data_IF_919222463787
#
_entry.id   IF_919222463787
#
_cell.length_a   1.000
_cell.length_b   1.000
_cell.length_c   1.000
_cell.angle_alpha   90.00
_cell.angle_beta   90.00
_cell.angle_gamma   90.00
#
_symmetry.space_group_name_H-M   'P 1'
#
loop_
_entity.id
_entity.type
_entity.pdbx_description
1 polymer ?
#
# COMPACT_ATOMS: atom_id res chain seq x y z
N UNK A 1 9.01 -2.59 -9.95
CA UNK A 1 7.39 -2.38 -10.01
C UNK A 1 7.52 -1.00 -9.71
N UNK A 2 8.19 -0.08 -9.13
CA UNK A 2 7.26 1.06 -8.40
C UNK A 2 7.71 2.09 -9.70
N UNK A 3 8.53 1.90 -10.95
CA UNK A 3 8.30 2.65 -11.76
C UNK A 3 7.06 2.57 -12.92
N UNK A 4 5.96 2.01 -12.92
CA UNK A 4 4.94 1.88 -13.31
C UNK A 4 3.88 2.60 -12.65
N UNK A 5 3.42 3.13 -13.00
CA UNK A 5 2.25 3.95 -12.90
C UNK A 5 0.78 3.10 -12.32
N UNK A 6 0.73 3.14 -11.21
CA UNK A 6 -0.90 2.76 -10.84
C UNK A 6 -1.85 3.46 -12.29
N UNK A 7 -2.65 1.88 -12.39
CA UNK A 7 -4.00 1.94 -12.73
C UNK A 7 -5.15 2.75 -12.58
N UNK A 8 -5.52 3.99 -12.69
CA UNK A 8 -7.05 4.49 -11.82
C UNK A 8 -7.96 3.96 -12.00
N UNK A 9 -8.82 3.73 -11.41
CA UNK A 9 -10.36 3.10 -11.94
C UNK A 9 -11.26 4.11 -11.15
N UNK A 10 -12.54 4.24 -12.19
CA UNK A 10 -13.70 5.40 -12.05
C UNK A 10 -14.94 3.99 -11.50
N UNK A 11 -15.71 5.03 -10.53
CA UNK A 11 -16.78 3.47 -9.64
C UNK A 11 -17.53 2.93 -10.66
N UNK A 12 -17.61 4.02 -11.97
CA UNK A 12 -18.57 2.99 -12.78
C UNK A 12 -17.75 1.67 -13.50
N UNK A 13 -16.17 1.83 -13.61
CA UNK A 13 -15.69 0.31 -13.56
C UNK A 13 -16.26 -0.96 -12.49
N UNK A 14 -15.74 0.05 -11.22
CA UNK A 14 -15.94 -0.66 -10.34
C UNK A 14 -17.37 -1.43 -10.10
N UNK A 15 -18.27 -0.68 -10.45
CA UNK A 15 -19.41 -1.28 -10.72
C UNK A 15 -19.66 -2.14 -11.41
N UNK A 16 -19.42 -1.75 -12.76
CA UNK A 16 -18.87 -2.91 -13.81
C UNK A 16 -18.31 -4.29 -13.65
N UNK A 17 -17.24 -4.44 -12.98
CA UNK A 17 -16.22 -5.40 -12.29
C UNK A 17 -17.18 -6.16 -11.43
N UNK A 18 -18.15 -5.44 -10.55
CA UNK A 18 -18.75 -6.21 -9.74
C UNK A 18 -20.41 -6.79 -9.89
N UNK A 19 -20.99 -5.95 -10.93
CA UNK A 19 -22.13 -6.54 -11.47
C UNK A 19 -22.54 -7.49 -12.59
N UNK A 20 -21.15 -7.95 -13.57
CA UNK A 20 -21.54 -8.62 -14.99
C UNK A 20 -20.92 -9.88 -14.93
N UNK A 21 -20.87 -10.74 -13.68
CA UNK A 21 -21.13 -11.96 -13.75
C UNK A 21 -19.32 -12.76 -13.21
N UNK A 22 -18.71 -13.94 -13.56
CA UNK A 22 -17.76 -14.59 -12.57
C UNK A 22 -16.61 -14.21 -13.62
N UNK A 23 -17.09 -13.92 -15.39
CA UNK A 23 -15.76 -14.14 -16.06
C UNK A 23 -15.15 -12.61 -15.58
N UNK A 24 -16.06 -11.69 -15.90
CA UNK A 24 -15.30 -9.74 -15.43
C UNK A 24 -14.60 -10.24 -13.69
N UNK A 25 -15.30 -10.62 -13.20
CA UNK A 25 -14.60 -11.34 -11.37
C UNK A 25 -13.15 -11.68 -11.85
N UNK A 26 -13.03 -12.90 -12.51
CA UNK A 26 -11.94 -13.54 -12.75
C UNK A 26 -10.33 -12.29 -13.27
N UNK A 27 -11.26 -11.42 -14.13
CA UNK A 27 -10.57 -10.49 -15.25
C UNK A 27 -9.86 -9.21 -14.21
N UNK A 28 -11.24 -9.26 -12.90
CA UNK A 28 -10.75 -8.23 -11.95
C UNK A 28 -9.72 -8.30 -10.99
N UNK A 29 -9.90 -9.99 -10.85
CA UNK A 29 -8.90 -10.43 -9.63
C UNK A 29 -6.81 -10.72 -10.21
N UNK A 30 -7.23 -11.13 -11.49
CA UNK A 30 -5.37 -11.26 -12.29
C UNK A 30 -5.26 -9.77 -12.39
N UNK A 31 -5.97 -8.63 -12.71
CA UNK A 31 -5.65 -7.42 -12.45
C UNK A 31 -5.38 -7.12 -11.69
N UNK A 32 -5.95 -7.06 -9.83
CA UNK A 32 -5.78 -6.65 -8.56
C UNK A 32 -4.89 -7.41 -8.27
N UNK A 33 -3.62 -8.51 -8.35
CA UNK A 33 -2.49 -9.23 -8.60
C UNK A 33 -1.66 -8.45 -9.15
N UNK A 34 -1.61 -7.92 -9.64
CA UNK A 34 -0.82 -7.09 -10.64
C UNK A 34 -0.61 -5.75 -10.20
N UNK A 35 -1.77 -5.38 -10.11
CA UNK A 35 -2.09 -3.41 -9.59
C UNK A 35 -1.75 -3.57 -7.82
N UNK A 36 -1.96 -4.28 -7.16
CA UNK A 36 -1.30 -4.27 -5.93
C UNK A 36 0.38 -4.25 -5.61
N UNK A 37 0.88 -5.29 -6.83
CA UNK A 37 2.13 -5.40 -6.45
C UNK A 37 2.64 -3.88 -7.03
N UNK A 38 2.23 -3.27 -8.25
CA UNK A 38 2.90 -1.89 -8.33
C UNK A 38 2.59 -0.53 -7.42
N UNK A 39 1.29 -0.58 -6.51
CA UNK A 39 0.79 0.23 -5.19
C UNK A 39 1.72 0.23 -4.19
N UNK A 40 2.27 -1.25 -3.91
CA UNK A 40 2.99 -1.82 -2.78
C UNK A 40 4.47 -1.36 -2.78
N UNK A 41 5.00 -1.86 -4.02
CA UNK A 41 6.22 -1.42 -4.09
C UNK A 41 6.48 0.12 -4.67
N UNK A 42 5.09 0.67 -4.88
CA UNK A 42 5.34 2.14 -4.86
C UNK A 42 5.34 2.91 -3.30
N UNK A 43 4.42 2.30 -2.62
CA UNK A 43 4.36 2.79 -1.36
C UNK A 43 5.93 2.25 -0.67
N UNK A 44 6.23 1.48 -0.50
CA UNK A 44 7.70 1.22 -0.46
C UNK A 44 9.15 2.19 -0.83
N UNK A 45 8.92 3.06 -1.60
CA UNK A 45 9.34 3.93 -2.20
C UNK A 45 9.42 5.18 -1.51
N UNK A 46 8.12 5.36 -2.34
CA UNK A 46 7.62 6.69 -1.22
C UNK A 46 7.55 6.68 0.17
N UNK A 47 7.57 6.01 0.86
CA UNK A 47 7.91 5.76 2.14
C UNK A 47 9.61 5.69 2.68
N UNK A 48 10.56 5.22 1.87
CA UNK A 48 11.55 5.42 2.02
C UNK A 48 12.17 6.68 1.61
N UNK A 49 11.74 7.33 1.24
CA UNK A 49 12.42 8.58 0.80
C UNK A 49 11.36 9.59 1.28
N UNK A 50 10.89 9.47 2.58
CA UNK A 50 10.40 10.39 3.52
C UNK A 50 11.41 11.06 4.00
N UNK A 51 10.99 12.34 3.91
CA UNK A 51 12.12 13.73 4.40
C UNK A 51 12.22 13.83 5.47
N UNK A 52 13.43 14.52 6.13
CA UNK A 52 13.65 14.84 7.89
C UNK A 52 14.03 13.57 8.68
N UNK A 53 14.74 12.50 8.06
CA UNK A 53 14.31 11.38 8.85
C UNK A 53 13.32 10.75 9.18
N UNK A 54 12.13 11.21 8.64
CA UNK A 54 10.71 10.64 9.02
C UNK A 54 10.97 8.70 8.20
N UNK A 55 11.31 8.74 7.53
CA UNK A 55 11.78 7.59 6.84
C UNK A 55 12.48 6.48 8.00
N UNK A 56 13.45 7.26 9.01
CA UNK A 56 14.72 6.34 9.62
C UNK A 56 13.58 6.22 10.88
N UNK A 57 12.44 6.69 11.28
CA UNK A 57 11.53 6.47 12.65
C UNK A 57 10.78 4.98 12.93
N UNK A 58 11.45 4.30 13.97
CA UNK A 58 11.07 3.11 14.14
C UNK A 58 9.71 3.18 13.66
N UNK A 59 8.69 3.71 13.48
CA UNK A 59 7.13 3.14 13.41
C UNK A 59 6.96 3.17 11.61
N UNK A 60 7.62 3.69 11.17
CA UNK A 60 7.86 4.15 9.80
C UNK A 60 9.01 2.95 9.26
N UNK A 61 9.78 2.52 9.46
CA UNK A 61 10.32 1.81 9.25
C UNK A 61 8.92 0.33 9.06
N UNK A 62 8.88 0.16 10.34
CA UNK A 62 8.05 -1.12 10.47
C UNK A 62 6.68 -1.05 9.59
N UNK A 63 6.18 0.10 9.42
CA UNK A 63 5.50 0.67 7.85
C UNK A 63 6.09 0.02 6.66
N UNK A 64 6.95 0.54 6.50
CA UNK A 64 8.12 -0.06 5.23
C UNK A 64 7.94 -1.80 4.88
N UNK A 65 8.49 -1.83 6.22
CA UNK A 65 8.71 -3.63 6.42
C UNK A 65 7.53 -4.33 5.57
N UNK A 66 6.54 -3.95 6.82
CA UNK A 66 4.97 -4.70 6.31
C UNK A 66 4.76 -4.47 4.50
N UNK A 67 5.21 -2.80 4.10
CA UNK A 67 4.89 -3.18 2.69
C UNK A 67 5.55 -4.18 1.86
N UNK A 68 6.50 -4.02 2.47
CA UNK A 68 7.11 -5.15 1.82
C UNK A 68 7.40 -6.75 1.91
N UNK A 69 6.80 -6.98 3.17
CA UNK A 69 6.32 -8.38 2.81
C UNK A 69 5.32 -8.48 2.23
N UNK A 70 3.95 -7.41 2.39
CA UNK A 70 3.01 -7.73 1.38
C UNK A 70 3.18 -7.89 -0.60
N UNK A 71 4.26 -7.25 -0.34
CA UNK A 71 4.31 -7.10 -1.75
C UNK A 71 4.96 -8.51 -2.36
N UNK A 72 5.91 -9.02 -1.39
CA UNK A 72 6.74 -10.40 -1.45
C UNK A 72 5.52 -11.35 -1.43
N UNK A 73 4.81 -11.55 -0.78
CA UNK A 73 3.04 -12.25 -0.87
C UNK A 73 2.91 -12.32 -2.07
N UNK A 74 2.28 -10.58 -2.14
CA UNK A 74 1.28 -10.94 -3.52
C UNK A 74 2.42 -11.62 -4.71
N UNK A 75 3.55 -11.70 -4.68
CA UNK A 75 4.38 -11.50 -5.99
C UNK A 75 4.52 -13.25 -5.98
N UNK A 76 4.71 -13.82 -4.65
CA UNK A 76 4.32 -15.13 -4.65
C UNK A 76 3.07 -15.99 -5.26
N UNK A 77 2.19 -15.31 -4.83
CA UNK A 77 1.17 -15.62 -5.36
C UNK A 77 1.19 -15.62 -6.74
N UNK A 78 0.29 -17.01 -7.60
CA UNK A 78 -0.05 -16.99 -8.90
C UNK A 78 -1.05 -16.26 -9.01
N UNK A 79 -1.29 -15.47 -9.98
CA UNK A 79 -2.34 -14.54 -10.33
C UNK A 79 -3.90 -15.54 -11.54
N UNK A 80 -4.57 -15.21 -10.40
CA UNK A 80 -6.07 -15.85 -10.24
C UNK A 80 -6.35 -16.17 -11.74
N UNK A 81 -6.61 -17.48 -11.86
CA UNK A 81 -7.57 -18.26 -13.31
C UNK A 81 -8.53 -19.22 -13.67
N UNK A 82 -8.85 -19.05 -12.13
CA UNK A 82 -9.83 -20.27 -12.13
C UNK A 82 -11.20 -19.53 -10.63
N UNK A 83 -12.19 -19.80 -10.54
CA UNK A 83 -13.05 -19.40 -9.16
C UNK A 83 -12.23 -19.59 -8.16
N UNK A 84 -11.81 -20.75 -8.01
CA UNK A 84 -10.88 -21.61 -6.46
C UNK A 84 -10.37 -20.40 -6.15
N UNK A 85 -9.28 -20.22 -7.14
CA UNK A 85 -8.24 -19.36 -7.09
C UNK A 85 -8.30 -17.84 -6.64
N UNK A 86 -9.57 -17.36 -7.53
CA UNK A 86 -9.78 -16.26 -7.02
C UNK A 86 -10.28 -16.61 -5.27
N UNK A 87 -11.18 -17.28 -4.70
CA UNK A 87 -11.40 -17.58 -3.91
C UNK A 87 -10.30 -17.73 -2.88
N UNK A 88 -9.11 -18.35 -3.15
CA UNK A 88 -8.00 -18.22 -2.35
C UNK A 88 -7.42 -16.82 -2.22
N UNK A 89 -6.78 -16.55 -3.44
CA UNK A 89 -6.49 -14.95 -3.55
C UNK A 89 -7.35 -13.72 -2.49
N UNK A 90 -8.95 -13.87 -2.78
CA UNK A 90 -9.34 -12.98 -2.06
C UNK A 90 -9.34 -13.21 -0.59
N UNK A 91 -9.17 -14.33 0.07
CA UNK A 91 -9.00 -15.00 1.36
C UNK A 91 -7.52 -14.36 1.80
N UNK A 92 -6.64 -13.76 0.98
CA UNK A 92 -5.27 -13.94 1.63
C UNK A 92 -5.37 -12.73 1.46
N UNK A 93 -5.39 -11.61 0.18
CA UNK A 93 -5.95 -10.26 0.38
C UNK A 93 -6.23 -9.49 1.36
N UNK A 94 -7.20 -10.59 1.79
CA UNK A 94 -8.56 -9.96 2.92
C UNK A 94 -7.52 -10.13 4.66
N UNK A 95 -7.09 -10.82 4.59
CA UNK A 95 -6.34 -11.38 5.93
C UNK A 95 -5.22 -10.13 6.10
N UNK A 96 -4.53 -10.05 4.64
CA UNK A 96 -3.24 -8.87 4.21
C UNK A 96 -3.90 -7.60 5.07
N UNK A 97 -5.48 -7.06 4.73
CA UNK A 97 -6.06 -5.60 4.66
C UNK A 97 -6.03 -5.72 6.19
N UNK A 98 -6.41 -6.92 6.87
CA UNK A 98 -6.40 -6.87 8.44
C UNK A 98 -5.21 -6.62 9.13
N UNK A 99 -3.96 -6.79 8.63
CA UNK A 99 -2.49 -6.91 9.24
C UNK A 99 -2.59 -5.71 8.46
N UNK A 100 -2.04 -4.89 7.67
CA UNK A 100 -2.31 -3.70 7.37
C UNK A 100 -3.07 -2.71 8.28
N UNK A 101 -3.77 -3.19 9.56
CA UNK A 101 -5.03 -1.94 9.74
C UNK A 101 -4.28 -0.93 10.70
N UNK A 102 -2.81 -1.37 11.14
CA UNK A 102 -2.04 -0.49 11.90
C UNK A 102 -1.01 0.76 11.02
N UNK A 103 -1.30 0.36 9.89
CA UNK A 103 0.02 1.03 8.81
C UNK A 103 -0.42 2.84 8.96
N UNK A 104 -1.74 3.27 9.05
CA UNK A 104 -1.71 4.35 9.18
C UNK A 104 -1.06 4.93 10.52
N UNK A 105 -1.76 4.33 11.60
CA UNK A 105 -1.28 4.68 13.16
C UNK A 105 0.51 4.72 13.47
N UNK A 106 1.19 3.91 12.74
CA UNK A 106 2.27 4.07 11.79
C UNK A 106 2.92 4.92 11.48
N UNK A 107 2.48 5.12 10.46
CA UNK A 107 3.19 6.66 10.00
C UNK A 107 2.78 7.77 10.60
N UNK A 108 2.10 8.08 11.74
CA UNK A 108 1.36 9.07 12.62
C UNK A 108 2.21 8.86 14.18
N UNK A 109 2.66 7.72 14.29
CA UNK A 109 3.53 7.53 15.20
C UNK A 109 5.16 8.18 14.85
N UNK A 110 5.70 8.02 13.66
CA UNK A 110 6.54 8.84 12.88
C UNK A 110 6.56 10.13 13.23
N UNK A 111 5.74 10.67 12.85
CA UNK A 111 5.48 11.75 12.37
C UNK A 111 5.06 12.23 13.96
N UNK A 112 5.03 11.65 15.18
CA UNK A 112 5.22 12.33 16.33
C UNK A 112 6.32 12.19 16.52
N UNK A 113 7.13 11.28 16.61
CA UNK A 113 8.76 11.34 16.85
C UNK A 113 9.60 12.35 16.18
N UNK A 114 9.07 12.38 14.86
CA UNK A 114 9.76 13.68 13.96
C UNK A 114 9.97 14.74 14.61
N UNK A 115 8.65 15.01 15.51
CA UNK A 115 8.00 16.49 16.25
C UNK A 115 8.91 17.08 17.39
N UNK A 116 9.48 15.99 17.85
CA UNK A 116 10.01 15.68 19.29
C UNK A 116 11.61 16.12 18.88
N UNK A 117 12.13 16.01 17.36
CA UNK A 117 13.46 16.12 17.19
C UNK A 117 13.79 17.61 16.99
N UNK A 118 15.27 17.89 16.79
CA UNK A 118 15.55 19.52 16.76
C UNK A 118 15.36 19.75 15.11
N UNK A 119 15.09 18.76 13.83
CA UNK A 119 15.48 18.60 12.45
C UNK A 119 13.64 19.05 12.46
N UNK A 120 13.00 18.30 13.64
CA UNK A 120 11.33 18.31 13.10
C UNK A 120 10.64 19.68 13.72
N UNK A 121 11.40 20.44 15.20
CA UNK A 121 11.09 21.72 15.82
C UNK A 121 12.06 22.60 14.63
N UNK A 122 12.59 22.69 13.62
CA UNK A 122 13.34 23.94 12.76
C UNK A 122 12.34 23.88 11.77
N UNK A 123 11.83 23.09 11.26
CA UNK A 123 11.23 22.60 10.03
C UNK A 123 9.51 22.90 10.12
N UNK A 124 9.12 23.00 11.54
CA UNK A 124 8.16 23.87 12.06
C UNK A 124 7.72 25.15 12.10
N UNK A 125 9.01 25.42 12.56
CA UNK A 125 9.31 27.11 13.01
C UNK A 125 9.08 28.09 11.50
N UNK A 126 10.06 27.19 10.62
CA UNK A 126 10.10 27.83 9.01
C UNK A 126 8.74 27.70 8.24
N UNK A 127 7.90 27.20 8.78
CA UNK A 127 6.44 27.45 8.58
C UNK A 127 5.59 28.62 8.73
N UNK A 128 6.08 28.70 10.22
CA UNK A 128 5.36 30.15 10.74
C UNK A 128 5.59 31.52 10.41
N UNK A 129 6.55 31.39 9.66
CA UNK A 129 7.67 32.87 9.14
C UNK A 129 6.80 33.00 7.85
N UNK A 130 6.24 32.01 6.71
CA UNK A 130 5.92 32.46 5.86
C UNK A 130 4.24 33.14 5.81
#
# INVERSE_FOLDING_TARGET
MAKVSPTPLTLQQMKTFATNGPELRLKASAFLHNELQIRFARAVVELSELPLGLNETAPVKMAIANYTTFLHDVAAMKAPSTPEEDAIFTSRITQMKKQGSNLVPMICGGLHTIKTTPRGIDALRLQDVQ
#
